data_IF_787807600269
#
_entry.id   IF_787807600269
#
_cell.length_a   1.000
_cell.length_b   1.000
_cell.length_c   1.000
_cell.angle_alpha   90.00
_cell.angle_beta   90.00
_cell.angle_gamma   90.00
#
_symmetry.space_group_name_H-M   'P 1'
#
loop_
_entity.id
_entity.type
_entity.pdbx_description
1 polymer ?
#
# COMPACT_ATOMS: atom_id res chain seq x y z
N UNK A 1 4.05 44.53 23.22
CA UNK A 1 4.24 44.16 21.92
C UNK A 1 3.35 43.88 20.68
N UNK A 2 2.94 45.13 19.81
CA UNK A 2 1.88 44.31 19.26
C UNK A 2 2.30 43.99 17.89
N UNK A 3 1.39 43.03 17.61
CA UNK A 3 1.22 42.11 16.33
C UNK A 3 0.50 42.06 15.47
N UNK A 4 1.21 42.95 14.24
CA UNK A 4 0.09 43.68 13.33
C UNK A 4 0.12 42.37 12.48
N UNK A 5 -1.34 42.23 12.32
CA UNK A 5 -2.18 41.00 11.06
C UNK A 5 -2.06 41.90 9.90
N UNK A 6 -1.22 41.40 8.84
CA UNK A 6 -1.17 41.71 7.26
C UNK A 6 -2.04 40.47 6.36
N UNK A 7 -3.57 41.31 5.86
CA UNK A 7 -4.35 40.22 5.51
C UNK A 7 -3.73 40.26 3.66
N UNK A 8 -3.65 38.86 3.55
CA UNK A 8 -3.32 38.30 2.15
C UNK A 8 -4.54 38.65 0.94
N UNK A 9 -4.61 38.78 -0.02
CA UNK A 9 -5.62 38.87 -0.71
C UNK A 9 -6.46 36.96 -1.42
N UNK A 10 -7.60 37.18 -1.48
CA UNK A 10 -8.59 36.27 -2.28
C UNK A 10 -8.03 35.60 -3.48
N UNK A 11 -7.56 34.62 -3.88
CA UNK A 11 -7.29 33.58 -4.65
C UNK A 11 -7.97 32.02 -4.54
N UNK A 12 -8.73 32.18 -5.42
CA UNK A 12 -9.78 30.80 -5.51
C UNK A 12 -8.83 29.44 -6.01
N UNK A 13 -8.34 28.53 -4.98
CA UNK A 13 -8.13 27.39 -5.42
C UNK A 13 -7.73 26.65 -4.42
N UNK A 14 -8.99 25.37 -4.53
CA UNK A 14 -9.11 24.65 -2.81
C UNK A 14 -8.80 23.04 -3.26
N UNK A 15 -7.34 22.90 -3.20
CA UNK A 15 -6.68 21.65 -2.81
C UNK A 15 -6.54 21.65 -1.75
N UNK A 16 -7.09 20.64 -0.78
CA UNK A 16 -6.76 20.02 1.16
C UNK A 16 -4.91 20.46 1.10
N UNK A 17 -4.84 21.46 1.79
CA UNK A 17 -3.52 21.52 2.37
C UNK A 17 -3.32 20.83 3.79
N UNK A 18 -2.80 20.06 3.64
CA UNK A 18 -2.56 19.65 5.13
C UNK A 18 -1.87 20.53 5.71
N UNK A 19 -1.60 20.87 7.21
CA UNK A 19 -0.52 21.63 7.60
C UNK A 19 0.71 20.89 7.89
N UNK A 20 1.35 21.57 6.76
CA UNK A 20 3.25 21.21 7.32
C UNK A 20 3.43 22.19 8.01
N UNK A 21 3.82 21.80 9.69
CA UNK A 21 4.48 22.34 10.24
C UNK A 21 5.89 22.85 10.52
N UNK A 22 6.68 23.67 10.31
CA UNK A 22 7.82 24.07 10.19
C UNK A 22 8.39 23.96 11.26
N UNK A 23 9.32 22.60 12.31
CA UNK A 23 9.60 22.83 13.04
C UNK A 23 10.98 24.29 13.44
N UNK A 24 10.68 25.10 14.03
CA UNK A 24 11.54 26.25 14.33
C UNK A 24 12.06 25.61 15.70
N UNK A 25 13.21 25.44 15.79
CA UNK A 25 14.13 24.71 17.30
C UNK A 25 14.89 25.63 17.26
N UNK A 26 15.45 26.52 18.65
CA UNK A 26 16.44 26.82 18.92
C UNK A 26 17.97 26.00 19.17
N UNK A 27 18.58 26.06 18.58
CA UNK A 27 20.35 25.80 19.45
C UNK A 27 20.47 24.97 20.33
N UNK A 28 20.48 23.55 19.53
CA UNK A 28 20.96 22.70 20.66
C UNK A 28 21.83 21.48 19.91
N UNK A 29 22.77 21.06 20.18
CA UNK A 29 23.65 20.25 19.32
C UNK A 29 23.06 18.58 19.45
N UNK A 30 21.41 18.39 19.58
CA UNK A 30 20.95 17.18 19.80
C UNK A 30 20.34 17.08 18.25
N UNK A 31 20.49 16.02 17.64
CA UNK A 31 19.69 15.64 16.82
C UNK A 31 18.29 14.23 16.66
N UNK A 32 17.39 14.77 16.99
CA UNK A 32 16.26 14.46 17.48
C UNK A 32 15.89 13.05 16.91
N UNK A 33 16.16 11.96 17.02
CA UNK A 33 15.66 10.64 16.76
C UNK A 33 14.00 10.55 17.13
N UNK A 34 13.28 10.34 15.84
CA UNK A 34 12.10 10.32 15.92
C UNK A 34 11.45 8.53 15.55
N UNK A 35 10.51 7.86 15.61
CA UNK A 35 10.68 6.90 15.35
C UNK A 35 9.08 6.82 14.47
N UNK A 36 9.16 6.10 12.94
CA UNK A 36 7.79 6.29 12.31
C UNK A 36 7.55 5.58 11.71
N UNK A 37 6.73 5.30 11.08
CA UNK A 37 5.98 4.13 9.69
C UNK A 37 6.25 4.81 8.54
N UNK A 38 6.80 4.32 7.54
CA UNK A 38 7.02 4.53 6.26
C UNK A 38 5.28 4.20 5.50
N UNK A 39 5.10 5.75 5.08
CA UNK A 39 3.17 5.02 4.57
C UNK A 39 4.02 6.06 2.72
N UNK A 40 4.78 6.05 2.33
CA UNK A 40 4.87 6.50 0.90
C UNK A 40 6.27 6.49 0.33
N UNK A 41 6.54 5.97 -0.80
CA UNK A 41 7.63 5.31 -1.69
C UNK A 41 7.11 6.44 -3.12
N UNK A 42 8.46 7.49 -3.10
CA UNK A 42 8.42 7.47 -4.68
C UNK A 42 10.15 7.60 -5.18
N UNK A 43 10.87 6.44 -4.74
CA UNK A 43 11.94 6.18 -5.07
C UNK A 43 13.30 7.43 -4.63
N UNK A 44 12.63 8.55 -4.50
CA UNK A 44 14.02 9.32 -4.08
C UNK A 44 14.03 9.44 -2.58
N UNK A 45 12.55 9.68 -2.16
CA UNK A 45 12.13 10.47 -1.21
C UNK A 45 10.56 9.51 -0.54
N UNK A 46 10.96 9.56 0.87
CA UNK A 46 9.81 8.68 1.36
C UNK A 46 8.89 9.68 2.52
N UNK A 47 7.86 9.56 2.84
CA UNK A 47 6.86 10.21 3.82
C UNK A 47 6.59 9.25 4.99
N UNK A 48 7.21 9.70 6.08
CA UNK A 48 7.10 8.89 7.22
C UNK A 48 6.08 9.08 8.19
N UNK A 49 5.01 8.76 8.70
CA UNK A 49 4.17 9.25 9.74
C UNK A 49 4.95 8.53 10.98
N UNK A 50 5.25 9.92 12.15
CA UNK A 50 5.59 9.61 13.41
C UNK A 50 4.92 8.68 14.47
N UNK A 51 5.82 8.30 15.35
CA UNK A 51 4.70 8.03 16.79
C UNK A 51 3.88 9.23 17.06
N UNK A 52 4.08 10.38 17.17
CA UNK A 52 3.63 11.83 17.61
C UNK A 52 3.06 12.24 16.48
N UNK A 53 2.11 11.24 15.07
CA UNK A 53 1.22 11.50 13.99
C UNK A 53 1.43 12.60 13.14
N UNK A 54 3.14 13.26 13.51
CA UNK A 54 3.56 13.91 12.30
C UNK A 54 3.80 13.42 10.50
N UNK A 55 4.20 13.75 9.72
CA UNK A 55 3.96 13.50 8.64
C UNK A 55 5.57 13.90 8.24
N UNK A 56 6.50 13.52 7.97
CA UNK A 56 8.12 14.18 7.59
C UNK A 56 8.54 13.11 6.26
N UNK A 57 9.04 13.92 5.43
CA UNK A 57 9.72 13.53 3.78
C UNK A 57 11.10 13.54 4.73
N UNK A 58 11.76 12.39 3.83
CA UNK A 58 12.89 11.55 4.54
C UNK A 58 13.55 11.45 3.23
N UNK A 59 14.48 11.39 3.41
CA UNK A 59 15.69 10.27 2.55
C UNK A 59 16.30 9.65 3.07
N UNK A 60 16.85 8.88 1.90
CA UNK A 60 18.07 7.78 2.53
C UNK A 60 19.72 8.12 2.83
N UNK A 61 20.16 8.01 3.77
CA UNK A 61 21.62 8.15 3.87
C UNK A 61 22.61 7.63 2.72
N UNK A 62 23.45 8.13 2.03
CA UNK A 62 23.85 7.10 0.62
C UNK A 62 24.57 5.93 1.14
N UNK A 63 24.97 5.39 2.51
CA UNK A 63 25.79 4.15 2.49
C UNK A 63 24.51 3.05 3.32
N UNK A 64 23.46 3.15 3.25
CA UNK A 64 22.20 2.19 3.83
C UNK A 64 22.35 1.49 2.92
N UNK A 65 22.63 0.32 3.66
CA UNK A 65 23.01 -1.16 2.54
C UNK A 65 22.25 -2.46 4.23
N UNK A 66 21.09 -2.96 3.56
CA UNK A 66 20.35 -3.67 4.78
C UNK A 66 21.02 -5.11 4.70
N UNK A 67 21.57 -5.64 5.28
CA UNK A 67 22.12 -6.61 5.62
C UNK A 67 21.64 -8.07 4.75
N UNK A 68 21.84 -8.42 3.85
CA UNK A 68 21.47 -9.85 2.97
C UNK A 68 20.40 -9.34 2.22
N UNK A 69 19.92 -7.98 1.70
CA UNK A 69 19.06 -7.89 0.80
C UNK A 69 19.48 -6.80 0.19
N UNK A 70 19.77 -7.39 -1.71
CA UNK A 70 20.49 -7.33 -2.32
C UNK A 70 18.84 -5.99 -3.63
N UNK A 71 18.52 -5.24 -2.80
CA UNK A 71 17.29 -4.13 -3.29
C UNK A 71 17.92 -2.97 -3.98
N UNK A 72 17.31 -2.04 -4.41
CA UNK A 72 17.86 -1.18 -5.44
C UNK A 72 17.18 0.08 -4.22
N UNK A 73 15.93 -0.57 -3.59
CA UNK A 73 15.52 0.27 -2.60
C UNK A 73 15.58 -0.26 -1.05
N UNK A 74 16.16 0.24 -0.38
CA UNK A 74 16.21 -1.09 0.87
C UNK A 74 15.02 -0.38 1.30
N UNK A 75 14.31 0.65 1.49
CA UNK A 75 13.11 1.07 2.30
C UNK A 75 11.80 0.73 1.73
N UNK A 76 10.59 -0.40 2.52
CA UNK A 76 9.24 -0.80 1.52
C UNK A 76 8.57 0.74 2.48
N UNK A 77 7.44 0.73 2.02
CA UNK A 77 6.15 1.40 3.03
C UNK A 77 5.72 -0.14 3.95
N UNK A 78 4.99 0.32 4.63
CA UNK A 78 4.92 -0.35 5.94
C UNK A 78 6.32 -0.66 6.74
N UNK A 79 7.32 -0.25 6.47
CA UNK A 79 8.95 -0.16 7.38
C UNK A 79 8.49 0.65 8.70
N UNK A 80 8.95 0.51 9.69
CA UNK A 80 9.23 1.45 10.98
C UNK A 80 10.81 1.54 10.62
N UNK A 81 11.05 2.56 10.83
CA UNK A 81 11.96 3.63 10.48
C UNK A 81 12.33 4.21 11.79
N UNK A 82 13.92 4.48 12.23
CA UNK A 82 14.42 5.63 12.90
C UNK A 82 14.65 6.80 11.31
N UNK A 83 14.15 8.08 12.05
CA UNK A 83 14.59 9.30 11.06
C UNK A 83 15.54 10.22 11.93
N UNK A 84 16.69 10.83 11.60
CA UNK A 84 16.99 12.14 12.03
C UNK A 84 17.08 13.32 11.23
N UNK A 85 16.87 14.39 11.87
CA UNK A 85 16.05 15.29 11.81
C UNK A 85 17.33 16.27 11.63
N UNK A 86 17.57 16.77 10.56
CA UNK A 86 19.14 17.59 10.28
C UNK A 86 19.01 19.36 10.76
N UNK A 87 19.59 19.72 11.22
CA UNK A 87 19.45 21.27 11.42
C UNK A 87 19.09 22.27 10.48
N UNK A 88 19.06 21.54 8.85
CA UNK A 88 18.24 22.43 7.76
C UNK A 88 16.89 21.94 7.86
N UNK A 89 16.67 21.25 8.28
CA UNK A 89 15.04 20.82 8.38
C UNK A 89 15.21 19.49 7.38
N UNK A 90 15.54 19.13 6.61
CA UNK A 90 15.86 17.79 6.31
C UNK A 90 15.97 16.05 6.80
N UNK A 91 15.06 15.57 6.56
CA UNK A 91 15.14 14.44 7.96
C UNK A 91 15.76 13.03 7.05
N UNK A 92 16.49 12.02 7.21
CA UNK A 92 17.06 10.82 7.18
C UNK A 92 16.42 9.82 7.82
N UNK A 93 16.46 8.68 6.92
CA UNK A 93 16.27 7.57 7.47
C UNK A 93 17.35 7.36 7.76
N UNK A 94 17.71 6.89 8.49
CA UNK A 94 18.82 6.21 9.83
C UNK A 94 19.07 4.64 9.92
N UNK A 95 17.74 4.36 10.31
CA UNK A 95 17.53 2.61 10.83
C UNK A 95 16.47 2.45 10.09
N UNK A 96 16.25 1.01 10.32
CA UNK A 96 15.05 0.21 9.88
C UNK A 96 14.57 -0.85 10.74
N UNK A 97 14.55 -0.98 11.01
CA UNK A 97 13.36 -2.01 11.98
C UNK A 97 13.45 -3.56 11.42
N UNK A 98 13.41 -4.63 12.39
CA UNK A 98 13.26 -5.82 11.69
C UNK A 98 11.92 -5.67 11.02
N UNK A 99 11.87 -6.65 10.10
CA UNK A 99 10.57 -7.00 9.54
C UNK A 99 9.56 -8.18 9.82
N UNK A 100 8.49 -8.03 10.22
CA UNK A 100 7.86 -9.24 10.72
C UNK A 100 7.47 -9.99 9.20
N UNK A 101 7.43 -9.42 8.16
CA UNK A 101 6.98 -10.35 6.93
C UNK A 101 7.39 -8.83 5.46
N UNK A 102 7.01 -9.56 4.48
CA UNK A 102 7.28 -8.62 3.25
C UNK A 102 6.35 -9.53 2.56
N UNK A 103 6.41 -8.47 1.07
CA UNK A 103 6.33 -9.04 -0.21
C UNK A 103 6.87 -8.84 -1.71
N UNK A 104 7.53 -9.25 -1.89
CA UNK A 104 8.55 -9.02 -3.26
C UNK A 104 7.80 -9.26 -4.69
N UNK A 105 8.21 -8.55 -5.37
CA UNK A 105 8.05 -8.30 -7.03
C UNK A 105 9.23 -9.25 -7.19
N UNK A 106 9.89 -9.75 -8.20
CA UNK A 106 10.71 -10.07 -8.66
C UNK A 106 10.10 -8.54 -10.30
N UNK A 107 11.89 -8.33 -10.58
CA UNK A 107 12.21 -7.63 -11.61
C UNK A 107 11.90 -8.48 -12.83
N UNK A 108 11.07 -8.16 -13.83
CA UNK A 108 10.83 -9.19 -15.14
C UNK A 108 11.79 -9.23 -15.99
N UNK A 109 13.42 -8.56 -15.90
CA UNK A 109 14.32 -8.47 -16.35
C UNK A 109 15.34 -9.19 -15.52
N UNK A 110 16.25 -9.98 -16.59
CA UNK A 110 17.58 -10.72 -16.22
C UNK A 110 18.29 -10.04 -14.58
N UNK A 111 17.77 -8.98 -13.91
CA UNK A 111 18.35 -7.94 -13.21
C UNK A 111 18.40 -9.18 -11.94
N UNK A 112 19.22 -9.74 -11.23
CA UNK A 112 18.62 -10.56 -9.84
C UNK A 112 18.15 -9.40 -8.87
N UNK A 113 17.65 -8.66 -8.95
CA UNK A 113 17.02 -8.09 -7.90
C UNK A 113 15.31 -7.69 -7.60
N UNK A 114 15.35 -7.93 -6.75
CA UNK A 114 13.95 -8.06 -6.27
C UNK A 114 13.05 -7.04 -5.26
N UNK A 115 12.63 -6.59 -5.77
CA UNK A 115 11.48 -5.19 -5.18
C UNK A 115 10.53 -5.56 -3.89
N UNK A 116 10.86 -5.20 -2.71
CA UNK A 116 10.17 -5.23 -2.02
C UNK A 116 8.88 -4.15 -1.95
N UNK A 117 7.56 -4.73 -1.87
CA UNK A 117 6.44 -4.16 -2.26
C UNK A 117 5.89 -3.24 -1.01
N UNK A 118 5.77 -4.36 -0.60
CA UNK A 118 5.03 -3.91 1.25
C UNK A 118 6.10 -4.39 2.27
N UNK A 119 5.89 -3.91 3.23
CA UNK A 119 6.53 -4.79 4.89
C UNK A 119 5.54 -4.79 5.50
N UNK A 120 5.94 -5.69 6.89
CA UNK A 120 4.74 -5.54 8.14
C UNK A 120 3.37 -5.64 8.19
N UNK A 121 2.61 -6.47 6.78
CA UNK A 121 1.66 -6.80 6.73
C UNK A 121 0.27 -7.45 7.50
N UNK A 122 -0.89 -6.57 8.22
CA UNK A 122 -1.23 -8.08 8.86
C UNK A 122 -2.14 -8.90 7.88
N UNK A 123 -2.66 -8.68 6.53
CA UNK A 123 -2.78 -9.35 5.55
C UNK A 123 -2.54 -8.42 4.14
N UNK A 124 -2.93 -9.57 3.55
CA UNK A 124 -3.19 -8.97 1.60
C UNK A 124 -4.61 -9.22 1.09
N UNK A 125 -5.19 -8.81 0.92
CA UNK A 125 -6.54 -8.78 -0.30
C UNK A 125 -6.09 -9.19 -1.37
N UNK A 126 -6.56 -9.95 -2.22
CA UNK A 126 -5.71 -10.39 -3.29
C UNK A 126 -7.46 -10.40 -4.40
N UNK A 127 -7.30 -9.26 -4.80
CA UNK A 127 -8.42 -8.75 -5.92
C UNK A 127 -8.17 -9.87 -7.46
N UNK A 128 -9.40 -10.85 -7.53
CA UNK A 128 -9.20 -11.53 -8.69
C UNK A 128 -10.80 -11.41 -9.33
N UNK A 129 -10.78 -11.32 -10.94
CA UNK A 129 -11.93 -11.88 -11.62
C UNK A 129 -12.24 -12.97 -12.55
N UNK A 130 -13.47 -13.26 -12.26
CA UNK A 130 -13.44 -14.46 -13.53
C UNK A 130 -13.37 -14.47 -15.10
N UNK A 131 -14.06 -13.26 -15.58
CA UNK A 131 -13.88 -12.31 -16.54
C UNK A 131 -13.73 -11.10 -16.09
N UNK A 132 -13.89 -10.15 -17.37
CA UNK A 132 -13.36 -8.64 -17.56
C UNK A 132 -12.78 -8.24 -16.55
N UNK A 133 -11.46 -8.38 -16.30
CA UNK A 133 -10.17 -9.24 -16.91
C UNK A 133 -10.30 -10.97 -16.30
N UNK A 134 -10.35 -11.63 -17.41
CA UNK A 134 -10.20 -13.25 -16.31
C UNK A 134 -8.71 -13.36 -16.11
N UNK A 135 -8.40 -13.54 -14.53
CA UNK A 135 -7.18 -13.60 -13.52
C UNK A 135 -7.16 -15.56 -13.78
N UNK A 136 -6.11 -15.83 -14.28
CA UNK A 136 -5.60 -17.10 -13.88
C UNK A 136 -5.57 -17.90 -13.00
N UNK A 137 -5.98 -19.16 -12.44
CA UNK A 137 -5.56 -19.66 -11.11
C UNK A 137 -4.46 -19.96 -11.21
N UNK A 138 -3.23 -20.33 -12.07
CA UNK A 138 -2.09 -20.14 -12.15
C UNK A 138 -1.28 -19.09 -11.63
N UNK A 139 -2.09 -17.42 -11.63
CA UNK A 139 -1.33 -16.47 -11.25
C UNK A 139 -1.61 -16.52 -9.64
N UNK A 140 -3.48 -16.55 -9.46
CA UNK A 140 -4.18 -16.92 -7.63
C UNK A 140 -2.25 -17.87 -7.33
N UNK A 141 -2.90 -18.89 -7.45
CA UNK A 141 -1.32 -19.73 -7.00
C UNK A 141 -0.27 -19.43 -6.76
N UNK A 142 0.28 -18.66 -7.62
CA UNK A 142 1.81 -18.10 -7.73
C UNK A 142 1.57 -17.25 -6.69
N UNK A 143 0.82 -16.07 -6.82
CA UNK A 143 0.78 -14.81 -5.63
C UNK A 143 0.83 -15.70 -4.08
N UNK A 144 0.12 -16.63 -3.93
CA UNK A 144 -0.53 -17.34 -2.66
C UNK A 144 0.52 -18.00 -2.10
N UNK A 145 1.39 -18.68 -2.76
CA UNK A 145 2.54 -19.45 -2.78
C UNK A 145 3.73 -18.31 -2.02
N UNK A 146 3.74 -17.16 -3.26
CA UNK A 146 5.14 -16.14 -2.68
C UNK A 146 4.48 -15.58 -1.16
N UNK A 147 3.12 -15.44 -1.05
CA UNK A 147 2.40 -14.85 0.26
C UNK A 147 3.10 -15.95 1.22
N UNK A 148 2.61 -17.13 1.57
CA UNK A 148 3.36 -17.59 2.55
C UNK A 148 4.38 -17.89 2.43
N UNK A 149 5.03 -17.81 1.46
CA UNK A 149 6.85 -17.99 1.65
C UNK A 149 7.34 -16.71 2.53
N UNK A 150 6.60 -15.64 2.74
CA UNK A 150 7.03 -14.37 3.16
C UNK A 150 6.29 -14.26 4.38
N UNK A 151 4.86 -15.27 4.68
CA UNK A 151 4.31 -14.90 5.73
C UNK A 151 3.25 -14.00 6.01
N UNK A 152 2.66 -14.00 4.78
CA UNK A 152 1.79 -12.35 4.51
C UNK A 152 0.57 -13.60 4.31
N UNK A 153 -0.52 -12.99 5.29
CA UNK A 153 -2.39 -14.06 5.38
C UNK A 153 -2.78 -13.37 4.07
N UNK A 154 -3.34 -14.21 3.28
CA UNK A 154 -4.14 -13.64 2.32
C UNK A 154 -5.42 -13.53 2.35
N UNK A 155 -6.27 -13.05 1.50
CA UNK A 155 -7.79 -13.20 1.69
C UNK A 155 -7.89 -13.00 0.05
N UNK A 156 -8.77 -13.91 -0.10
CA UNK A 156 -8.83 -13.83 -1.79
C UNK A 156 -10.68 -12.94 -1.87
N UNK A 157 -10.45 -11.93 -3.29
CA UNK A 157 -11.62 -11.29 -3.14
C UNK A 157 -11.60 -11.54 -4.50
N UNK A 158 -13.06 -12.17 -4.88
CA UNK A 158 -13.87 -12.78 -6.46
C UNK A 158 -14.66 -11.20 -6.57
N UNK A 159 -14.42 -10.06 -7.22
CA UNK A 159 -15.01 -9.27 -7.55
C UNK A 159 -15.41 -8.67 -8.53
N UNK A 160 -16.60 -8.15 -8.96
CA UNK A 160 -17.45 -8.17 -10.28
C UNK A 160 -18.48 -8.89 -10.18
N UNK A 161 -18.94 -9.63 -9.31
CA UNK A 161 -19.92 -11.03 -9.03
C UNK A 161 -21.42 -10.15 -10.03
N UNK A 162 -21.73 -8.84 -9.99
CA UNK A 162 -22.61 -7.74 -10.57
C UNK A 162 -22.89 -8.36 -12.28
N UNK A 163 -21.41 -8.96 -13.02
CA UNK A 163 -21.36 -8.84 -14.11
C UNK A 163 -21.32 -10.22 -14.64
N UNK A 164 -21.08 -11.32 -14.02
CA UNK A 164 -21.36 -12.54 -14.11
C UNK A 164 -22.86 -13.61 -14.89
N UNK A 165 -22.42 -14.42 -16.08
CA UNK A 165 -23.64 -15.14 -15.92
C UNK A 165 -23.53 -16.35 -15.46
N UNK A 166 -24.70 -17.11 -15.07
CA UNK A 166 -25.14 -18.36 -14.76
C UNK A 166 -23.53 -19.40 -14.78
N UNK A 167 -23.21 -19.39 -15.95
CA UNK A 167 -21.90 -20.73 -16.25
C UNK A 167 -20.80 -20.11 -15.20
N UNK A 168 -20.62 -18.54 -15.17
CA UNK A 168 -19.48 -18.05 -14.76
C UNK A 168 -19.65 -17.97 -13.18
N UNK A 169 -20.72 -18.06 -12.34
CA UNK A 169 -21.20 -17.81 -11.25
C UNK A 169 -20.68 -19.39 -10.61
N UNK A 170 -21.06 -20.66 -11.55
CA UNK A 170 -20.70 -21.77 -10.99
C UNK A 170 -19.21 -21.97 -10.90
N UNK A 171 -18.92 -21.65 -11.99
CA UNK A 171 -17.33 -21.66 -12.00
C UNK A 171 -16.77 -20.78 -10.77
N UNK A 172 -17.05 -19.46 -10.71
CA UNK A 172 -17.06 -18.61 -9.36
C UNK A 172 -17.01 -19.41 -7.95
N UNK A 173 -18.17 -20.03 -8.13
CA UNK A 173 -18.37 -20.75 -6.68
C UNK A 173 -17.39 -22.27 -6.70
N UNK A 174 -16.92 -22.62 -7.94
CA UNK A 174 -15.82 -23.72 -7.63
C UNK A 174 -14.84 -23.25 -7.26
N UNK A 175 -14.38 -22.16 -7.51
CA UNK A 175 -13.28 -21.31 -7.09
C UNK A 175 -13.01 -21.35 -5.40
N UNK A 176 -14.17 -20.55 -5.23
CA UNK A 176 -14.19 -20.64 -3.72
C UNK A 176 -14.31 -21.73 -3.01
N UNK A 177 -15.15 -22.53 -2.95
CA UNK A 177 -15.01 -24.27 -2.46
C UNK A 177 -13.88 -24.18 -2.60
N UNK A 178 -12.63 -24.63 -3.76
CA UNK A 178 -11.39 -24.84 -3.72
C UNK A 178 -10.39 -23.72 -3.05
N UNK A 179 -10.62 -22.43 -2.95
CA UNK A 179 -9.32 -21.97 -2.37
C UNK A 179 -9.90 -21.70 -0.69
N UNK A 180 -11.19 -22.16 -0.15
CA UNK A 180 -11.57 -22.08 1.07
C UNK A 180 -11.36 -23.45 2.40
N UNK A 181 -11.51 -24.60 1.16
CA UNK A 181 -10.82 -25.76 1.18
C UNK A 181 -9.35 -26.08 1.88
N UNK A 182 -8.81 -25.19 0.85
CA UNK A 182 -7.32 -25.27 1.21
C UNK A 182 -7.01 -24.37 2.59
N UNK A 183 -7.81 -23.20 3.14
CA UNK A 183 -7.54 -22.20 3.71
C UNK A 183 -7.64 -20.92 3.51
N UNK A 184 -7.58 -20.78 2.83
CA UNK A 184 -8.01 -19.06 2.26
C UNK A 184 -9.13 -18.36 2.50
N UNK A 185 -9.77 -17.24 3.17
CA UNK A 185 -10.79 -16.77 3.45
C UNK A 185 -10.88 -16.48 1.87
N UNK A 186 -12.44 -16.88 1.08
CA UNK A 186 -12.84 -15.88 0.02
C UNK A 186 -14.34 -15.23 0.10
N UNK A 187 -13.98 -14.19 -0.45
CA UNK A 187 -15.20 -13.25 -0.40
C UNK A 187 -15.54 -12.79 -1.64
N UNK A 188 -17.36 -13.51 -2.24
CA UNK A 188 -17.82 -12.61 -3.27
C UNK A 188 -18.22 -11.44 -3.21
N UNK A 189 -17.86 -10.61 -4.08
CA UNK A 189 -18.12 -9.23 -3.75
C UNK A 189 -18.91 -8.44 -5.54
N UNK A 190 -19.28 -7.37 -5.35
CA UNK A 190 -19.40 -6.26 -6.36
C UNK A 190 -19.04 -4.61 -5.72
N UNK A 191 -18.27 -4.27 -6.16
CA UNK A 191 -17.45 -3.17 -6.00
C UNK A 191 -18.16 -1.92 -6.46
N UNK A 192 -19.10 -2.47 -7.64
CA UNK A 192 -19.88 -1.64 -8.17
C UNK A 192 -20.88 -1.23 -7.45
N UNK A 193 -22.20 -2.10 -7.49
CA UNK A 193 -22.99 -2.28 -6.86
C UNK A 193 -22.88 -2.08 -5.09
N UNK A 194 -21.47 -2.21 -4.41
CA UNK A 194 -21.76 -2.49 -3.12
C UNK A 194 -21.93 -3.27 -2.30
N UNK A 195 -22.11 -4.97 -3.35
CA UNK A 195 -22.34 -6.09 -2.46
C UNK A 195 -21.36 -6.70 -1.88
N UNK A 196 -21.23 -7.14 -0.58
CA UNK A 196 -20.30 -7.45 0.50
C UNK A 196 -18.64 -6.76 0.68
N UNK A 197 -19.32 -5.23 0.29
CA UNK A 197 -17.63 -4.63 0.46
C UNK A 197 -18.33 -4.41 2.10
N UNK A 198 -19.23 -4.30 2.86
CA UNK A 198 -19.18 -4.15 4.23
C UNK A 198 -18.38 -5.12 4.66
N UNK A 199 -18.61 -6.36 4.67
CA UNK A 199 -17.79 -7.55 5.34
C UNK A 199 -16.38 -7.24 5.08
N UNK A 200 -15.95 -6.87 3.75
CA UNK A 200 -14.83 -6.35 3.37
C UNK A 200 -13.97 -4.82 4.35
N UNK A 201 -15.21 -3.99 4.74
CA UNK A 201 -15.20 -2.84 5.69
C UNK A 201 -14.46 -3.45 6.92
N UNK A 202 -15.06 -4.64 7.29
CA UNK A 202 -15.17 -5.08 8.86
C UNK A 202 -14.00 -5.52 8.60
N UNK A 203 -13.26 -6.72 7.68
CA UNK A 203 -11.95 -7.21 7.83
C UNK A 203 -10.62 -6.05 7.56
N UNK A 204 -10.59 -4.64 7.62
CA UNK A 204 -9.81 -4.20 7.27
C UNK A 204 -9.10 -3.55 8.47
N UNK A 205 -10.80 -3.37 9.22
CA UNK A 205 -10.49 -2.36 10.61
C UNK A 205 -9.18 -2.99 11.51
N UNK A 206 -8.50 -1.37 11.79
CA UNK A 206 -7.63 -2.00 12.69
C UNK A 206 -5.82 -2.73 11.88
N UNK A 207 -5.92 -2.97 10.20
CA UNK A 207 -4.57 -3.96 10.23
C UNK A 207 -4.30 -2.96 9.20
N UNK A 208 -3.15 -3.16 9.08
CA UNK A 208 -2.25 -2.75 7.44
C UNK A 208 -2.28 -3.78 6.50
N UNK A 209 -3.52 -3.19 5.81
CA UNK A 209 -3.77 -4.33 4.47
C UNK A 209 -2.76 -3.74 3.00
N UNK A 210 -2.59 -4.86 2.35
CA UNK A 210 -2.36 -5.08 0.82
C UNK A 210 -2.91 -5.16 0.15
N UNK A 211 -3.85 -4.61 -0.90
CA UNK A 211 -4.62 -4.48 -2.14
C UNK A 211 -3.42 -4.85 -3.06
N UNK A 212 -3.98 -6.12 -3.99
CA UNK A 212 -2.83 -6.62 -4.89
C UNK A 212 -4.05 -7.28 -5.75
N UNK A 213 -3.17 -7.37 -7.11
CA UNK A 213 -4.21 -8.16 -8.07
C UNK A 213 -4.50 -7.24 -9.56
N UNK A 214 -4.38 -8.22 -11.16
CA UNK A 214 -4.40 -7.39 -12.07
C UNK A 214 -4.83 -5.85 -12.01
N UNK A 215 -4.38 -5.29 -13.21
CA UNK A 215 -4.93 -4.37 -13.86
C UNK A 215 -6.33 -4.24 -13.91
N UNK A 216 -7.42 -3.30 -13.83
CA UNK A 216 -8.72 -3.45 -14.22
C UNK A 216 -9.53 -4.91 -13.41
N UNK A 217 -9.12 -5.29 -12.64
CA UNK A 217 -10.19 -6.27 -11.51
C UNK A 217 -10.85 -5.18 -10.63
N UNK A 218 -11.03 -4.08 -10.76
CA UNK A 218 -11.90 -3.49 -9.71
C UNK A 218 -11.25 -2.59 -8.43
N UNK A 219 -9.70 -2.78 -8.44
CA UNK A 219 -9.13 -2.41 -6.80
C UNK A 219 -9.32 -0.88 -6.45
N UNK A 220 -9.08 -0.36 -7.25
CA UNK A 220 -9.62 1.47 -7.28
C UNK A 220 -11.18 1.45 -6.83
N UNK A 221 -12.07 0.92 -7.38
CA UNK A 221 -13.43 1.30 -7.32
C UNK A 221 -13.74 0.19 -5.71
N UNK A 222 -13.35 -0.78 -5.41
CA UNK A 222 -13.16 -1.62 -4.65
C UNK A 222 -12.80 -0.64 -3.08
N UNK A 223 -11.76 0.08 -3.34
CA UNK A 223 -10.77 0.93 -2.57
C UNK A 223 -11.81 2.37 -2.25
N UNK A 224 -12.29 2.85 -3.25
CA UNK A 224 -13.37 3.96 -3.47
C UNK A 224 -14.88 3.75 -2.35
N UNK A 225 -15.12 2.42 -2.64
CA UNK A 225 -16.46 2.07 -2.37
C UNK A 225 -15.76 1.86 -0.39
N UNK A 226 -14.98 0.95 -0.53
CA UNK A 226 -14.78 1.24 1.25
C UNK A 226 -14.22 2.56 1.75
N UNK A 227 -14.18 3.83 1.03
CA UNK A 227 -13.50 5.05 1.39
C UNK A 227 -13.75 6.00 0.64
N UNK A 228 -14.70 6.43 0.48
CA UNK A 228 -15.37 7.28 -0.77
C UNK A 228 -14.23 8.38 -0.57
N UNK A 229 -14.08 9.21 0.64
CA UNK A 229 -13.19 10.04 0.70
C UNK A 229 -11.85 10.29 -0.24
N UNK A 230 -11.47 8.73 -0.48
CA UNK A 230 -10.01 8.40 -1.45
C UNK A 230 -10.20 8.54 -2.91
N UNK A 231 -10.22 9.84 -3.37
CA UNK A 231 -10.27 9.89 -4.93
C UNK A 231 -8.96 9.07 -5.45
N UNK A 232 -8.98 7.65 -5.12
CA UNK A 232 -7.91 7.38 -6.10
C UNK A 232 -8.04 6.95 -7.03
N UNK A 233 -7.16 7.88 -7.87
CA UNK A 233 -7.03 8.03 -9.33
C UNK A 233 -5.86 6.94 -9.83
N UNK A 234 -5.12 6.83 -8.77
CA UNK A 234 -3.48 6.04 -8.70
C UNK A 234 -2.35 5.55 -8.10
N UNK A 235 -2.15 4.76 -7.30
CA UNK A 235 -1.33 4.18 -6.51
C UNK A 235 -1.09 4.96 -5.36
N UNK A 236 -1.74 5.55 -4.73
CA UNK A 236 -2.18 5.97 -3.40
C UNK A 236 -1.78 5.24 -2.32
N UNK A 237 -1.20 5.85 -1.93
CA UNK A 237 -0.95 4.94 0.13
C UNK A 237 -1.66 6.03 0.93
N UNK A 238 -2.67 5.47 1.35
CA UNK A 238 -3.35 6.13 2.89
C UNK A 238 -3.21 5.63 3.89
N UNK A 239 -2.81 6.57 4.87
CA UNK A 239 -3.06 6.33 6.73
C UNK A 239 -4.43 6.86 6.76
N UNK A 240 -5.31 6.82 6.73
CA UNK A 240 -6.76 7.17 7.34
C UNK A 240 -7.35 6.37 8.25
N UNK A 241 -7.27 7.24 9.64
CA UNK A 241 -8.20 6.70 10.41
C UNK A 241 -8.18 5.33 11.01
N UNK A 242 -7.36 4.72 11.22
CA UNK A 242 -7.39 3.31 11.69
C UNK A 242 -7.15 2.21 10.80
N UNK A 243 -6.73 2.59 9.17
CA UNK A 243 -6.55 1.49 8.33
C UNK A 243 -5.52 2.24 7.91
N UNK A 244 -4.27 1.51 7.55
CA UNK A 244 -3.39 1.80 6.20
C UNK A 244 -3.67 0.67 5.37
N UNK A 245 -3.92 1.59 3.78
CA UNK A 245 -4.20 0.54 3.06
C UNK A 245 -2.74 1.22 2.18
N UNK A 246 -2.04 -0.27 1.76
CA UNK A 246 -1.32 -0.11 0.90
C UNK A 246 -1.89 -0.57 -0.59
N UNK A 247 -2.34 0.51 -1.68
CA UNK A 247 -2.58 -0.33 -3.16
C UNK A 247 -1.57 -0.13 -4.29
N UNK A 248 -1.38 -1.75 -4.68
CA UNK A 248 -0.53 -1.81 -5.48
C UNK A 248 -1.13 -2.26 -6.86
N UNK A 249 -0.99 -1.73 -7.79
CA UNK A 249 -1.48 -2.36 -9.26
C UNK A 249 -0.25 -2.81 -10.19
N UNK A 250 -0.34 -3.61 -10.68
CA UNK A 250 0.18 -4.37 -11.88
C UNK A 250 0.07 -3.99 -12.90
N UNK A 251 1.11 -3.21 -13.93
CA UNK A 251 0.92 -2.96 -14.88
C UNK A 251 0.67 -4.02 -15.95
N UNK A 252 -0.65 -4.59 -16.50
CA UNK A 252 -0.77 -5.46 -17.51
C UNK A 252 0.09 -5.20 -18.84
N UNK A 253 1.30 -6.34 -18.82
CA UNK A 253 1.88 -6.45 -20.02
C UNK A 253 1.14 -7.11 -20.91
N UNK A 254 0.97 -6.49 -22.01
CA UNK A 254 0.51 -6.80 -23.53
C UNK A 254 1.83 -7.55 -24.08
N UNK A 255 1.35 -8.81 -23.75
CA UNK A 255 2.65 -9.76 -24.60
C UNK A 255 2.42 -9.46 -25.76
N UNK A 256 2.74 -8.70 -26.85
CA UNK A 256 3.12 -8.84 -28.58
C UNK A 256 3.68 -10.07 -28.68
N UNK A 257 2.69 -11.73 -29.07
CA UNK A 257 3.30 -12.79 -29.46
C UNK A 257 3.83 -11.98 -31.09
N UNK A 258 5.14 -11.61 -31.23
CA UNK A 258 5.49 -11.78 -32.57
C UNK A 258 5.98 -12.93 -33.31
#
# INVERSE_FOLDING_TARGET
MKIESRELPCGTDRSPTTPYFQLSTPNSQLSTILRGLVIKNTGSWYLVKTDEGTYVECKIKGNFRLKGIRSTNPVAVGDHVQIILNQEGTAFINEIEDRKNYIIRRSSNLSKQSHILAANLDQCMLVVTVNYPETSTTFIDRFLASAEAYRVPVNIIFNKADAYNEDELRYLNGLINLYTTIGYPCFKISAKTGEGVDTIKEKLKGKITLFSGHSGVGKSTLINAILPELDIKTGAISAYHNLSLIHISEPTRHLRIS
#
